data_IF_101708659979
#
_entry.id   IF_101708659979
#
_cell.length_a   1.000
_cell.length_b   1.000
_cell.length_c   1.000
_cell.angle_alpha   90.00
_cell.angle_beta   90.00
_cell.angle_gamma   90.00
#
_symmetry.space_group_name_H-M   'P 1'
#
loop_
_entity.id
_entity.type
_entity.pdbx_description
1 polymer ?
#
# COMPACT_ATOMS: atom_id res chain seq x y z
N UNK A 1 5.58 -5.76 24.71
CA UNK A 1 5.37 -5.17 23.76
C UNK A 1 5.69 -4.08 23.04
N UNK A 2 6.78 -3.53 23.61
CA UNK A 2 7.21 -1.94 23.31
C UNK A 2 8.14 -2.30 22.16
N UNK A 3 8.69 -3.67 21.56
CA UNK A 3 9.99 -4.07 20.71
C UNK A 3 9.01 -4.28 19.63
N UNK A 4 7.69 -4.77 19.65
CA UNK A 4 7.35 -5.06 18.09
C UNK A 4 6.57 -4.31 17.57
N UNK A 5 6.08 -3.23 18.58
CA UNK A 5 5.36 -1.60 17.74
C UNK A 5 6.78 -1.09 17.44
N UNK A 6 8.00 -1.01 18.07
CA UNK A 6 9.21 -0.32 17.93
C UNK A 6 10.13 -1.04 16.06
N UNK A 7 9.36 -2.68 16.15
CA UNK A 7 10.00 -3.30 14.99
C UNK A 7 8.84 -2.55 13.93
N UNK A 8 7.45 -2.47 14.11
CA UNK A 8 5.97 -2.62 13.35
C UNK A 8 6.70 -0.98 12.50
N UNK A 9 7.01 0.26 13.27
CA UNK A 9 7.29 0.99 12.85
C UNK A 9 8.29 1.49 12.42
N UNK A 10 9.78 0.64 12.68
CA UNK A 10 10.80 0.83 11.86
C UNK A 10 10.43 0.36 9.70
N UNK A 11 9.41 -0.78 10.44
CA UNK A 11 9.21 -1.18 9.25
C UNK A 11 8.43 -0.53 7.85
N UNK A 12 7.85 0.17 8.42
CA UNK A 12 6.75 1.43 7.97
C UNK A 12 7.52 2.15 7.11
N UNK A 13 8.56 2.76 8.11
CA UNK A 13 9.62 3.90 7.77
C UNK A 13 10.31 3.22 6.35
N UNK A 14 11.06 2.15 6.12
CA UNK A 14 11.67 1.46 5.61
C UNK A 14 10.71 1.15 4.41
N UNK A 15 9.58 0.78 4.56
CA UNK A 15 8.60 0.85 3.02
C UNK A 15 8.62 2.51 2.56
N UNK A 16 8.33 3.75 3.61
CA UNK A 16 8.41 4.97 3.12
C UNK A 16 9.68 5.08 1.84
N UNK A 17 11.13 4.36 2.04
CA UNK A 17 11.82 4.93 0.99
C UNK A 17 11.67 3.52 -0.19
N UNK A 18 11.55 2.83 0.12
CA UNK A 18 10.63 2.00 -1.24
C UNK A 18 10.42 2.50 -2.61
N UNK A 19 9.28 3.47 -2.43
CA UNK A 19 8.54 4.03 -3.17
C UNK A 19 9.36 4.88 -4.39
N UNK A 20 9.61 4.11 -5.32
CA UNK A 20 9.90 4.57 -6.75
C UNK A 20 9.69 5.81 -7.34
N UNK A 21 9.05 6.69 -6.32
CA UNK A 21 8.18 7.73 -6.69
C UNK A 21 9.79 9.00 -6.37
N UNK A 22 10.36 8.72 -5.73
CA UNK A 22 11.46 9.86 -5.42
C UNK A 22 12.41 9.92 -7.00
N UNK A 23 11.83 10.45 -8.03
CA UNK A 23 12.27 10.93 -9.30
C UNK A 23 13.93 11.78 -8.77
N UNK A 24 15.01 11.31 -9.55
CA UNK A 24 16.06 11.77 -9.77
C UNK A 24 16.03 13.57 -10.59
N UNK A 25 17.00 14.25 -10.48
CA UNK A 25 16.54 15.00 -11.60
C UNK A 25 17.11 15.19 -12.54
N UNK A 26 16.21 14.42 -13.42
CA UNK A 26 16.06 14.06 -14.95
C UNK A 26 14.95 13.13 -15.46
N UNK A 27 13.87 13.60 -15.33
CA UNK A 27 12.88 13.21 -15.33
C UNK A 27 11.99 13.51 -16.82
N UNK A 28 12.77 13.17 -17.73
CA UNK A 28 12.05 13.28 -19.40
C UNK A 28 11.99 11.55 -19.62
N UNK A 29 12.31 10.82 -19.23
CA UNK A 29 12.14 9.69 -19.50
C UNK A 29 11.48 9.04 -19.02
N UNK A 30 10.54 9.03 -17.95
CA UNK A 30 9.19 8.51 -17.85
C UNK A 30 8.09 9.56 -18.34
N UNK A 31 8.16 11.02 -18.46
CA UNK A 31 7.30 11.52 -19.45
C UNK A 31 6.50 10.89 -20.90
N UNK A 32 7.60 10.64 -21.89
CA UNK A 32 7.70 10.41 -22.95
C UNK A 32 7.09 9.06 -23.24
N UNK A 33 7.02 7.60 -21.97
CA UNK A 33 6.58 6.38 -22.06
C UNK A 33 5.40 6.09 -21.90
N UNK A 34 4.43 7.60 -20.95
CA UNK A 34 3.25 7.15 -20.60
C UNK A 34 2.35 8.00 -21.65
N UNK A 35 2.92 8.60 -22.56
CA UNK A 35 2.33 9.46 -23.17
C UNK A 35 1.73 8.80 -24.66
N UNK A 36 2.53 7.53 -24.95
CA UNK A 36 2.16 7.20 -26.28
C UNK A 36 0.82 5.39 -26.00
N UNK A 37 0.92 5.19 -25.25
CA UNK A 37 0.12 4.33 -24.46
C UNK A 37 0.05 3.78 -22.97
N UNK A 38 -0.39 5.05 -21.98
CA UNK A 38 0.01 4.88 -20.77
C UNK A 38 -0.97 5.29 -19.85
N UNK A 39 -2.40 5.40 -19.99
CA UNK A 39 -3.38 6.27 -19.25
C UNK A 39 -4.56 4.77 -18.78
N UNK A 40 -4.09 3.69 -18.98
CA UNK A 40 -4.95 2.56 -18.57
C UNK A 40 -3.93 1.93 -17.28
N UNK A 41 -2.71 2.47 -16.87
CA UNK A 41 -1.83 1.98 -15.68
C UNK A 41 -2.56 2.44 -14.68
N UNK A 42 -2.50 3.65 -14.48
CA UNK A 42 -2.95 4.96 -13.32
C UNK A 42 -4.29 3.85 -12.63
N UNK A 43 -5.05 3.93 -13.69
CA UNK A 43 -6.70 2.93 -13.33
C UNK A 43 -6.62 1.81 -12.56
N UNK A 44 -5.77 0.47 -13.37
CA UNK A 44 -5.27 -0.38 -12.80
C UNK A 44 -4.59 -0.68 -11.30
N UNK A 45 -3.99 0.14 -10.95
CA UNK A 45 -3.24 0.50 -9.88
C UNK A 45 -4.15 1.00 -8.93
N UNK A 46 -5.23 1.77 -9.13
CA UNK A 46 -6.09 2.42 -8.44
C UNK A 46 -7.30 1.29 -8.05
N UNK A 47 -7.44 0.79 -9.04
CA UNK A 47 -8.67 -0.69 -8.62
C UNK A 47 -7.83 -1.89 -8.07
N UNK A 48 -6.43 -1.86 -7.88
CA UNK A 48 -5.51 -3.08 -7.32
C UNK A 48 -5.72 -2.52 -5.70
N UNK A 49 -5.17 -1.03 -5.92
CA UNK A 49 -5.29 -0.29 -4.28
C UNK A 49 -6.43 -0.68 -3.84
N UNK A 50 -8.00 -0.41 -4.25
CA UNK A 50 -9.33 -0.63 -3.98
C UNK A 50 -9.84 -1.82 -3.79
N UNK A 51 -9.27 -3.08 -4.34
CA UNK A 51 -9.35 -4.45 -3.92
C UNK A 51 -8.93 -4.54 -2.86
N UNK A 52 -7.11 -4.61 -2.84
CA UNK A 52 -6.16 -4.80 -1.48
C UNK A 52 -6.97 -4.24 -0.26
N UNK A 53 -7.30 -2.94 -0.46
CA UNK A 53 -8.08 -2.45 0.68
C UNK A 53 -9.48 -2.97 1.10
N UNK A 54 -10.35 -3.16 0.30
CA UNK A 54 -11.51 -4.31 0.92
C UNK A 54 -11.10 -5.32 1.30
N UNK A 55 -10.15 -6.20 0.66
CA UNK A 55 -9.67 -7.73 1.27
C UNK A 55 -9.00 -7.15 2.77
N UNK A 56 -8.11 -6.31 2.69
CA UNK A 56 -7.36 -6.38 4.24
C UNK A 56 -8.33 -5.59 5.05
N UNK A 57 -9.66 -4.85 4.70
CA UNK A 57 -10.79 -4.41 5.69
C UNK A 57 -11.78 -5.62 6.14
N UNK A 58 -11.50 -6.69 5.37
CA UNK A 58 -12.75 -7.94 5.58
C UNK A 58 -12.26 -8.71 6.42
N UNK A 59 -11.00 -8.97 6.17
CA UNK A 59 -9.87 -9.72 7.31
C UNK A 59 -9.71 -9.71 8.55
N UNK A 60 -9.32 -8.06 8.55
CA UNK A 60 -9.41 -7.21 9.76
C UNK A 60 -10.61 -6.89 10.41
N UNK A 61 -11.71 -6.78 9.97
CA UNK A 61 -13.27 -7.50 10.14
C UNK A 61 -13.59 -8.74 11.16
N UNK A 62 -12.91 -9.64 10.34
CA UNK A 62 -13.37 -10.86 10.96
C UNK A 62 -12.49 -11.34 12.16
N UNK A 63 -11.22 -10.54 12.61
CA UNK A 63 -10.45 -11.06 13.49
C UNK A 63 -11.45 -10.14 14.73
N UNK A 64 -11.86 -9.14 14.09
CA UNK A 64 -12.47 -8.26 15.16
C UNK A 64 -13.74 -9.16 15.92
N UNK A 65 -14.68 -9.39 15.20
CA UNK A 65 -15.38 -10.76 15.15
C UNK A 65 -15.24 -11.78 15.73
N UNK A 66 -14.85 -12.13 15.37
CA UNK A 66 -14.00 -13.40 16.41
C UNK A 66 -13.83 -13.22 17.77
N UNK A 67 -13.07 -12.23 17.96
CA UNK A 67 -12.36 -12.03 19.43
C UNK A 67 -13.52 -11.34 20.36
N UNK A 68 -14.90 -10.85 19.25
CA UNK A 68 -15.62 -10.30 20.38
C UNK A 68 -16.65 -11.47 20.49
N UNK A 69 -16.91 -12.36 19.85
CA UNK A 69 -17.14 -13.63 19.86
C UNK A 69 -16.95 -14.76 21.33
N UNK A 70 -15.41 -14.86 21.31
CA UNK A 70 -15.05 -15.52 22.35
C UNK A 70 -14.26 -14.51 23.23
N UNK A 71 -15.26 -13.50 23.41
CA UNK A 71 -14.99 -12.36 24.98
C UNK A 71 -16.19 -12.42 25.36
N UNK A 72 -17.35 -13.22 24.83
CA UNK A 72 -18.38 -13.38 25.87
C UNK A 72 -18.44 -15.41 25.95
#
# INVERSE_FOLDING_TARGET
>A
MNRLRSLVTALFLFCCTACFAQGGPGQSAIGETMRSNGRIYVVIAVILVILAGLILYVVRLDRKMTRLEKGQ
#
